data_IF_040901047455
#
_entry.id   IF_040901047455
#
_cell.length_a   1.000
_cell.length_b   1.000
_cell.length_c   1.000
_cell.angle_alpha   90.00
_cell.angle_beta   90.00
_cell.angle_gamma   90.00
#
_symmetry.space_group_name_H-M   'P 1'
#
loop_
_entity.id
_entity.type
_entity.pdbx_description
1 polymer ?
#
# COMPACT_ATOMS: atom_id res chain seq x y z
N UNK A 1 -17.92 10.93 6.98
CA UNK A 1 -19.60 11.31 6.09
C UNK A 1 -19.57 9.77 5.70
N UNK A 2 -20.47 9.25 6.07
CA UNK A 2 -20.84 7.73 6.37
C UNK A 2 -21.60 7.70 5.00
N UNK A 3 -20.65 6.23 4.10
CA UNK A 3 -20.89 5.66 2.65
C UNK A 3 -22.70 5.64 2.39
N UNK A 4 -23.33 6.17 2.09
CA UNK A 4 -24.63 5.73 1.86
C UNK A 4 -24.59 4.61 0.83
N UNK A 5 -24.93 3.27 0.97
CA UNK A 5 -25.44 2.78 0.10
C UNK A 5 -26.74 2.97 -0.44
N UNK A 6 -26.96 3.20 -1.64
CA UNK A 6 -28.59 3.37 -2.24
C UNK A 6 -28.24 1.71 -2.67
N UNK A 7 -29.25 1.63 -2.06
CA UNK A 7 -30.56 0.30 -1.99
C UNK A 7 -30.92 0.21 -3.34
N UNK A 8 -31.78 1.82 -3.72
CA UNK A 8 -32.30 1.69 -5.12
C UNK A 8 -31.57 1.28 -6.04
N UNK A 9 -30.57 2.13 -6.14
CA UNK A 9 -29.36 2.08 -6.95
C UNK A 9 -29.16 0.65 -7.66
N UNK A 10 -28.79 -0.40 -6.32
CA UNK A 10 -28.26 -1.75 -6.24
C UNK A 10 -29.70 -2.82 -6.96
N UNK A 11 -30.75 -2.68 -6.26
CA UNK A 11 -31.99 -3.40 -6.49
C UNK A 11 -32.27 -2.79 -7.92
N UNK A 12 -32.12 -2.22 -8.35
CA UNK A 12 -31.99 -1.09 -9.86
C UNK A 12 -31.08 -1.91 -11.31
N UNK A 13 -30.21 -3.12 -10.40
CA UNK A 13 -29.29 -3.30 -11.24
C UNK A 13 -29.51 -5.38 -11.02
N UNK A 14 -30.00 -5.29 -10.77
CA UNK A 14 -30.65 -7.31 -10.15
C UNK A 14 -31.16 -7.34 -11.66
N UNK A 15 -32.01 -7.34 -12.45
CA UNK A 15 -32.43 -7.17 -13.59
C UNK A 15 -31.41 -7.43 -14.53
N UNK A 16 -30.27 -7.09 -14.81
CA UNK A 16 -29.51 -7.15 -15.53
C UNK A 16 -28.46 -8.40 -15.12
N UNK A 17 -28.08 -8.03 -13.83
CA UNK A 17 -27.25 -9.49 -13.11
C UNK A 17 -27.95 -10.51 -13.42
N UNK A 18 -29.52 -10.64 -13.52
CA UNK A 18 -30.21 -12.29 -13.86
C UNK A 18 -30.39 -12.61 -15.27
N UNK A 19 -29.91 -11.96 -16.20
CA UNK A 19 -30.40 -12.02 -17.46
C UNK A 19 -28.59 -12.41 -17.73
N UNK A 20 -27.60 -12.37 -16.77
CA UNK A 20 -26.42 -13.48 -16.72
C UNK A 20 -26.30 -14.08 -16.17
N UNK A 21 -27.42 -14.55 -14.99
CA UNK A 21 -26.73 -16.05 -14.19
C UNK A 21 -28.04 -16.92 -14.92
N UNK A 22 -27.55 -17.92 -15.05
CA UNK A 22 -28.69 -19.23 -15.36
C UNK A 22 -28.85 -20.15 -13.38
N UNK A 23 -29.31 -19.60 -12.74
CA UNK A 23 -29.91 -19.77 -11.66
C UNK A 23 -29.70 -19.10 -10.00
N UNK A 24 -29.75 -19.26 -9.29
CA UNK A 24 -29.63 -18.43 -7.50
C UNK A 24 -28.53 -17.38 -8.17
N UNK A 25 -28.40 -16.05 -7.42
CA UNK A 25 -27.73 -15.14 -8.25
C UNK A 25 -27.01 -14.97 -6.46
N UNK A 26 -25.37 -14.47 -6.63
CA UNK A 26 -24.75 -15.17 -5.78
C UNK A 26 -23.75 -13.89 -6.66
N UNK A 27 -23.92 -12.38 -5.83
CA UNK A 27 -23.20 -11.37 -6.99
C UNK A 27 -22.47 -10.36 -5.89
N UNK A 28 -21.37 -9.93 -6.16
CA UNK A 28 -21.10 -8.31 -5.37
C UNK A 28 -21.73 -7.19 -6.61
N UNK A 29 -22.08 -6.60 -5.78
CA UNK A 29 -22.51 -5.21 -7.26
C UNK A 29 -21.79 -3.83 -6.22
N UNK A 30 -21.18 -3.48 -7.14
CA UNK A 30 -20.43 -2.10 -7.12
C UNK A 30 -21.06 -0.65 -7.51
N UNK A 31 -21.42 0.13 -6.33
CA UNK A 31 -21.47 1.36 -7.36
C UNK A 31 -20.40 2.76 -7.58
N UNK A 32 -20.27 2.60 -9.01
CA UNK A 32 -18.73 3.02 -9.11
C UNK A 32 -18.85 4.49 -9.28
N UNK A 33 -20.70 5.03 -9.36
CA UNK A 33 -20.35 6.74 -9.02
C UNK A 33 -20.07 7.15 -7.39
N UNK A 34 -20.82 6.23 -6.69
CA UNK A 34 -20.57 6.42 -5.26
C UNK A 34 -18.72 6.20 -4.44
N UNK A 35 -18.23 5.45 -5.53
CA UNK A 35 -16.75 4.93 -5.17
C UNK A 35 -16.43 6.56 -5.96
N UNK A 36 -16.41 6.92 -7.21
CA UNK A 36 -16.00 8.11 -7.92
C UNK A 36 -15.92 9.56 -6.81
N UNK A 37 -17.21 9.72 -6.35
CA UNK A 37 -17.64 10.68 -5.51
C UNK A 37 -16.90 10.75 -4.11
N UNK A 38 -16.63 9.72 -3.44
CA UNK A 38 -16.07 9.37 -2.23
C UNK A 38 -15.13 9.56 -2.70
N UNK A 39 -14.10 8.98 -3.61
CA UNK A 39 -12.27 9.36 -3.58
C UNK A 39 -12.34 10.70 -4.13
N UNK A 40 -12.65 11.14 -5.19
CA UNK A 40 -12.75 12.76 -5.63
C UNK A 40 -12.87 13.70 -4.28
N UNK A 41 -13.83 13.49 -3.33
CA UNK A 41 -14.31 14.18 -1.97
C UNK A 41 -12.64 13.52 -0.58
N UNK A 42 -12.06 12.46 -0.81
CA UNK A 42 -10.93 11.86 -0.27
C UNK A 42 -9.91 13.03 -0.34
N UNK A 43 -9.70 13.10 -2.03
CA UNK A 43 -8.83 13.65 -2.57
C UNK A 43 -8.66 15.29 -1.96
N UNK A 44 -9.93 15.82 -1.98
CA UNK A 44 -10.44 17.20 -2.07
C UNK A 44 -9.48 17.50 -0.33
N UNK A 45 -9.27 16.36 0.59
CA UNK A 45 -9.11 16.79 1.78
C UNK A 45 -8.01 16.67 2.54
N UNK A 46 -7.05 16.03 1.24
CA UNK A 46 -5.37 16.31 1.33
C UNK A 46 -4.37 16.72 1.41
N UNK A 47 -4.11 17.33 2.05
CA UNK A 47 -2.91 18.41 1.90
C UNK A 47 -2.02 18.22 0.63
N UNK A 48 -2.01 19.51 -0.18
CA UNK A 48 -0.74 19.53 -1.33
C UNK A 48 0.24 18.03 -1.53
N UNK A 49 0.62 18.05 -0.37
CA UNK A 49 2.33 17.41 -0.11
C UNK A 49 2.00 16.34 -0.14
N UNK A 50 0.24 15.87 0.28
CA UNK A 50 0.33 14.22 0.74
C UNK A 50 -0.30 13.51 -0.58
N UNK A 51 0.24 12.33 -0.67
CA UNK A 51 -0.04 11.52 -2.09
C UNK A 51 -1.12 10.74 -1.85
N UNK A 52 -1.46 9.61 -2.24
CA UNK A 52 -3.07 8.64 -1.61
C UNK A 52 -2.70 7.56 -2.74
N UNK A 53 -2.34 6.74 -2.64
CA UNK A 53 -2.22 5.30 -2.55
C UNK A 53 -3.18 4.33 -2.78
N UNK A 54 -4.01 3.40 -3.31
CA UNK A 54 -5.34 2.64 -3.17
C UNK A 54 -4.18 1.00 -3.14
N UNK A 55 -4.45 0.51 -2.34
CA UNK A 55 -3.86 -0.66 -1.91
C UNK A 55 -5.27 -1.74 -2.37
N UNK A 56 -4.45 -1.92 -3.47
CA UNK A 56 -5.32 -3.26 -4.38
C UNK A 56 -5.67 -4.14 -3.86
N UNK A 57 -4.92 -4.81 -2.64
CA UNK A 57 -5.74 -5.89 -1.69
C UNK A 57 -7.21 -5.54 -1.36
N UNK A 58 -7.77 -4.45 -1.42
CA UNK A 58 -8.68 -4.54 -0.82
C UNK A 58 -10.08 -4.53 -2.03
N UNK A 59 -9.90 -4.55 -3.51
CA UNK A 59 -10.02 -4.43 -4.56
C UNK A 59 -9.38 -4.55 -6.05
N UNK A 60 -9.09 -5.20 -6.48
CA UNK A 60 -8.26 -4.75 -7.79
C UNK A 60 -8.97 -5.31 -8.75
N UNK A 61 -10.26 -5.59 -9.15
CA UNK A 61 -10.76 -5.55 -9.97
C UNK A 61 -11.15 -3.76 -11.45
N UNK A 62 -10.88 -4.26 -12.78
CA UNK A 62 -10.23 -3.63 -13.56
C UNK A 62 -11.48 -1.71 -13.38
N UNK A 63 -12.77 -2.45 -13.18
CA UNK A 63 -13.72 -1.36 -13.03
C UNK A 63 -13.20 -0.03 -11.82
N UNK A 64 -12.57 -0.94 -10.75
CA UNK A 64 -12.81 -0.12 -9.93
C UNK A 64 -11.26 0.41 -9.69
N UNK A 65 -9.83 0.12 -10.53
CA UNK A 65 -9.63 0.48 -10.73
C UNK A 65 -9.00 1.52 -11.76
N UNK A 66 -10.13 1.58 -12.41
CA UNK A 66 -10.18 2.54 -13.48
C UNK A 66 -10.98 3.95 -12.68
N UNK A 67 -12.09 3.88 -11.90
CA UNK A 67 -12.45 4.81 -11.41
C UNK A 67 -11.68 5.66 -10.33
N UNK A 68 -11.16 4.88 -9.79
CA UNK A 68 -10.35 5.18 -8.69
C UNK A 68 -8.92 6.65 -9.29
N UNK A 69 -8.52 5.73 -10.64
CA UNK A 69 -7.08 6.07 -11.25
C UNK A 69 -7.17 7.84 -11.53
N UNK A 70 -7.95 8.41 -11.66
CA UNK A 70 -8.08 10.09 -11.47
C UNK A 70 -8.25 10.57 -10.31
N UNK A 71 -7.90 9.76 -8.86
CA UNK A 71 -8.21 10.22 -7.87
C UNK A 71 -7.02 10.07 -6.84
N UNK A 72 -6.41 8.97 -7.36
CA UNK A 72 -4.93 8.39 -6.48
C UNK A 72 -3.54 9.20 -7.58
N UNK A 73 -2.74 9.35 -6.60
CA UNK A 73 -1.46 8.78 -7.24
C UNK A 73 -0.56 8.06 -7.86
N UNK A 74 -1.00 6.88 -7.35
CA UNK A 74 -0.74 5.37 -7.50
C UNK A 74 -1.22 4.53 -6.88
N UNK A 75 -0.76 3.22 -6.86
CA UNK A 75 -1.35 1.76 -6.28
C UNK A 75 -0.51 1.03 -5.87
N UNK A 76 -0.87 0.62 -4.59
CA UNK A 76 0.03 -0.46 -3.89
C UNK A 76 -0.42 -1.89 -3.89
N UNK A 77 0.83 -2.94 -4.48
CA UNK A 77 0.37 -4.13 -4.33
C UNK A 77 1.41 -4.93 -2.67
N UNK A 78 0.52 -6.02 -2.67
CA UNK A 78 1.28 -7.01 -1.57
C UNK A 78 1.73 -8.20 -2.15
N UNK A 79 2.01 -8.61 -2.83
CA UNK A 79 2.54 -9.30 -3.58
C UNK A 79 2.65 -9.51 -5.38
N UNK A 80 3.53 -10.02 -6.12
CA UNK A 80 4.26 -10.09 -7.40
C UNK A 80 2.84 -10.14 -8.19
N UNK A 81 1.98 -10.91 -8.04
CA UNK A 81 1.07 -11.19 -8.52
C UNK A 81 -0.24 -10.31 -8.69
N UNK A 82 -0.34 -9.10 -8.14
CA UNK A 82 -0.86 -7.56 -7.66
C UNK A 82 -0.04 -6.89 -8.99
N UNK A 83 1.18 -6.60 -8.65
CA UNK A 83 2.46 -6.12 -8.88
C UNK A 83 1.98 -6.43 -10.46
N UNK A 84 2.16 -7.83 -11.09
CA UNK A 84 2.01 -7.49 -12.56
C UNK A 84 0.92 -7.26 -12.92
N UNK A 85 0.07 -7.48 -12.01
CA UNK A 85 -1.73 -7.39 -12.62
C UNK A 85 -2.17 -5.72 -12.43
N UNK A 86 -1.41 -4.71 -11.94
CA UNK A 86 -1.95 -3.25 -11.44
C UNK A 86 -0.97 -2.95 -12.75
N UNK A 87 0.09 -3.38 -13.22
CA UNK A 87 1.56 -2.42 -13.86
C UNK A 87 0.31 -3.06 -15.22
N UNK A 88 -0.29 -4.27 -15.70
CA UNK A 88 -1.15 -4.08 -17.00
C UNK A 88 -2.14 -3.51 -16.95
N UNK A 89 -2.73 -2.91 -15.94
CA UNK A 89 -4.41 -2.47 -16.26
C UNK A 89 -3.27 -1.02 -15.87
N UNK A 90 -2.71 -0.44 -15.55
CA UNK A 90 -2.09 0.77 -15.03
C UNK A 90 -0.50 1.02 -15.40
N UNK A 91 -0.36 0.86 -16.88
CA UNK A 91 1.08 0.96 -17.16
C UNK A 91 1.77 1.98 -16.49
N UNK A 92 1.13 3.19 -16.45
CA UNK A 92 1.53 4.40 -16.02
C UNK A 92 1.84 5.41 -14.73
N UNK A 93 1.17 4.22 -13.96
CA UNK A 93 0.74 4.69 -12.48
C UNK A 93 2.15 4.21 -11.92
N UNK A 94 2.62 5.41 -10.73
CA UNK A 94 3.37 4.70 -9.89
C UNK A 94 3.10 3.54 -8.98
N UNK A 95 3.79 2.59 -8.54
CA UNK A 95 3.21 1.31 -7.85
C UNK A 95 4.15 1.74 -6.42
N UNK A 96 3.81 1.13 -5.27
CA UNK A 96 4.21 1.02 -4.35
C UNK A 96 4.07 -1.20 -4.11
N UNK A 97 5.32 -1.33 -3.93
CA UNK A 97 4.94 -3.31 -3.37
C UNK A 97 5.74 -3.31 -2.17
N UNK A 98 4.67 -3.75 -1.48
CA UNK A 98 4.83 -4.23 0.06
C UNK A 98 5.13 -5.78 0.42
N UNK A 99 4.88 -5.99 1.82
CA UNK A 99 4.28 -7.36 2.04
C UNK A 99 5.86 -7.87 2.30
N UNK A 100 5.80 -8.94 4.07
CA UNK A 100 7.43 -9.24 4.23
C UNK A 100 7.98 -10.58 3.88
N UNK A 101 7.14 -11.24 2.67
CA UNK A 101 7.93 -12.63 2.34
C UNK A 101 7.69 -12.30 0.30
N UNK A 102 8.06 -11.44 0.08
CA UNK A 102 8.52 -11.13 -0.99
C UNK A 102 9.38 -12.27 -1.69
N UNK A 103 9.70 -12.99 -2.90
CA UNK A 103 10.39 -14.02 -3.82
C UNK A 103 11.52 -13.15 -4.24
N UNK A 104 12.53 -13.59 -4.62
CA UNK A 104 13.68 -12.93 -5.32
C UNK A 104 13.01 -12.62 -7.04
N UNK A 105 11.90 -13.19 -7.57
CA UNK A 105 11.71 -13.66 -9.02
C UNK A 105 11.04 -11.94 -8.63
N UNK A 106 9.65 -11.98 -7.50
CA UNK A 106 9.09 -10.56 -7.47
C UNK A 106 9.93 -9.14 -7.21
N UNK A 107 11.15 -9.32 -6.51
CA UNK A 107 11.76 -8.38 -6.43
C UNK A 107 12.58 -8.04 -7.60
N UNK A 108 12.82 -9.49 -8.38
CA UNK A 108 13.30 -8.42 -9.55
C UNK A 108 12.03 -8.26 -10.74
N UNK A 109 10.91 -8.67 -10.85
CA UNK A 109 9.85 -7.94 -11.27
C UNK A 109 9.56 -6.27 -10.73
N UNK A 110 9.47 -6.14 -9.52
CA UNK A 110 9.96 -4.39 -8.96
C UNK A 110 10.80 -3.67 -9.39
N UNK A 111 12.19 -4.11 -9.70
CA UNK A 111 13.40 -3.45 -9.85
C UNK A 111 13.09 -3.38 -11.16
N UNK A 112 12.80 -3.56 -12.17
CA UNK A 112 12.16 -3.58 -13.50
C UNK A 112 11.41 -2.81 -14.04
N UNK A 113 10.38 -2.56 -12.78
CA UNK A 113 9.54 -1.36 -13.50
C UNK A 113 10.10 -0.02 -12.98
N UNK A 114 9.88 1.19 -14.35
CA UNK A 114 10.17 2.39 -13.72
C UNK A 114 9.56 3.07 -12.85
N UNK A 115 8.58 3.05 -12.28
CA UNK A 115 7.95 3.87 -10.95
C UNK A 115 7.40 2.60 -10.29
N UNK A 116 8.64 1.79 -9.51
CA UNK A 116 8.19 0.98 -8.39
C UNK A 116 9.12 1.33 -7.11
N UNK A 117 8.25 1.74 -6.34
CA UNK A 117 8.92 1.85 -5.04
C UNK A 117 8.60 0.60 -4.00
N UNK A 118 9.87 0.10 -3.35
CA UNK A 118 9.39 -1.16 -2.57
C UNK A 118 9.43 -1.12 -1.12
N UNK A 119 8.88 -1.14 -0.41
CA UNK A 119 8.60 -1.64 1.07
C UNK A 119 9.54 -2.78 1.41
N UNK A 120 10.74 -1.87 1.88
CA UNK A 120 11.70 -2.83 2.79
C UNK A 120 11.08 -3.88 4.16
N UNK A 121 11.07 -5.01 4.33
CA UNK A 121 10.52 -5.47 5.56
C UNK A 121 11.56 -6.03 6.57
N UNK A 122 12.82 -6.60 5.99
CA UNK A 122 14.02 -6.91 6.86
C UNK A 122 15.41 -6.67 5.79
N UNK A 123 16.24 -6.99 6.55
CA UNK A 123 18.03 -6.61 6.41
C UNK A 123 18.17 -7.62 5.54
N UNK A 124 17.35 -8.70 5.66
CA UNK A 124 17.56 -10.03 4.09
C UNK A 124 17.27 -9.21 2.53
N UNK A 125 16.15 -9.04 2.91
CA UNK A 125 15.16 -7.93 2.38
C UNK A 125 15.58 -7.10 1.62
N UNK A 126 16.77 -6.17 2.26
CA UNK A 126 17.24 -5.51 1.67
C UNK A 126 18.26 -5.78 0.63
N UNK A 127 19.37 -6.64 1.30
CA UNK A 127 20.36 -7.55 0.47
C UNK A 127 19.84 -8.03 -0.68
N UNK A 128 18.97 -8.68 -1.21
CA UNK A 128 17.95 -9.31 -2.15
C UNK A 128 18.09 -8.57 -3.04
N UNK A 129 17.18 -7.46 -2.52
CA UNK A 129 16.53 -6.01 -3.10
C UNK A 129 17.77 -5.37 -3.99
N UNK A 130 19.17 -5.58 -3.50
CA UNK A 130 20.44 -4.68 -3.34
C UNK A 130 20.69 -5.53 -4.79
N UNK A 131 21.23 -6.96 -4.79
CA UNK A 131 21.62 -7.42 -5.60
C UNK A 131 20.64 -7.74 -6.90
N UNK A 132 19.84 -7.90 -6.92
CA UNK A 132 18.40 -8.19 -8.22
C UNK A 132 18.76 -6.71 -8.75
N UNK A 133 18.61 -5.47 -8.05
CA UNK A 133 18.39 -4.17 -8.47
C UNK A 133 19.90 -4.15 -9.02
N UNK A 134 21.03 -4.56 -8.82
CA UNK A 134 22.45 -4.16 -9.18
C UNK A 134 22.68 -5.25 -10.63
N UNK A 135 22.20 -6.02 -10.72
CA UNK A 135 21.91 -7.11 -12.04
C UNK A 135 20.92 -6.55 -12.77
N UNK A 136 20.10 -5.96 -12.85
CA UNK A 136 18.77 -5.09 -13.47
C UNK A 136 19.51 -3.97 -13.69
N UNK A 137 20.98 -2.95 -13.28
CA UNK A 137 21.26 -1.63 -14.10
C UNK A 137 20.52 -0.59 -13.33
N UNK A 138 19.79 -0.90 -12.39
CA UNK A 138 18.71 0.16 -11.67
C UNK A 138 18.88 0.47 -10.36
N UNK A 139 18.43 1.75 -10.62
CA UNK A 139 18.45 2.62 -8.84
C UNK A 139 17.07 2.27 -8.36
N UNK A 140 16.85 1.59 -7.60
CA UNK A 140 15.41 1.32 -6.82
C UNK A 140 15.31 2.03 -5.78
N UNK A 141 14.25 2.70 -5.58
CA UNK A 141 13.45 3.55 -4.36
C UNK A 141 12.94 2.51 -3.88
N UNK A 142 13.37 2.82 -2.46
CA UNK A 142 12.69 2.21 -1.18
C UNK A 142 11.84 2.80 -0.18
N UNK A 143 11.27 2.33 1.13
CA UNK A 143 10.69 2.82 1.92
C UNK A 143 11.14 1.61 2.66
N UNK A 144 11.71 2.10 4.37
CA UNK A 144 12.30 1.17 5.37
C UNK A 144 11.02 1.22 6.13
N UNK A 145 10.14 -0.12 5.86
CA UNK A 145 9.22 -0.55 6.95
C UNK A 145 9.38 -0.91 8.00
N UNK A 146 9.00 0.62 9.39
CA UNK A 146 9.75 0.22 11.02
C UNK A 146 8.55 -0.19 11.55
N UNK A 147 8.58 -1.62 12.72
CA UNK A 147 8.07 -1.99 13.40
C UNK A 147 8.44 -1.31 15.00
N UNK A 148 7.60 -0.05 14.90
CA UNK A 148 7.75 0.77 15.94
C UNK A 148 6.01 0.65 17.00
N UNK A 149 6.82 0.59 18.47
CA UNK A 149 5.88 0.75 19.55
C UNK A 149 5.19 2.27 19.57
N UNK A 150 3.91 2.29 19.55
CA UNK A 150 3.94 3.69 19.91
C UNK A 150 2.43 3.58 21.24
N UNK A 151 2.95 4.54 21.86
CA UNK A 151 2.84 4.53 23.46
C UNK A 151 1.37 5.07 23.40
N UNK A 152 0.38 4.23 24.15
CA UNK A 152 -0.98 4.81 24.02
C UNK A 152 -2.20 4.66 23.10
N UNK A 153 -1.46 3.81 21.75
CA UNK A 153 -1.84 3.00 20.87
C UNK A 153 -2.94 1.94 21.34
N UNK A 154 -4.17 1.78 21.00
CA UNK A 154 -4.98 0.45 21.60
C UNK A 154 -4.44 -1.07 20.90
N UNK A 155 -4.55 -1.53 22.05
CA UNK A 155 -3.77 -3.24 21.71
C UNK A 155 -4.78 -4.05 21.23
N UNK A 156 -5.31 -4.49 19.95
CA UNK A 156 -5.73 -5.09 19.38
C UNK A 156 -5.31 -5.96 18.52
N UNK A 157 -6.04 -7.03 18.50
CA UNK A 157 -5.58 -8.67 17.41
C UNK A 157 -5.36 -8.25 16.14
N UNK A 158 -5.55 -6.89 15.71
CA UNK A 158 -5.06 -6.16 14.53
C UNK A 158 -4.15 -5.29 14.10
N UNK A 159 -3.10 -5.89 15.31
CA UNK A 159 -1.99 -4.49 15.30
C UNK A 159 -0.76 -5.24 14.40
N UNK A 160 -0.09 -4.66 14.18
CA UNK A 160 0.95 -5.18 12.80
C UNK A 160 1.84 -4.91 12.87
N UNK A 161 2.38 -4.12 14.59
CA UNK A 161 3.29 -3.73 14.77
C UNK A 161 3.86 -3.17 15.94
N UNK A 162 4.82 -3.09 16.90
CA UNK A 162 5.16 -2.65 18.22
C UNK A 162 5.32 -3.87 18.97
N UNK A 163 5.27 -4.97 18.57
CA UNK A 163 5.91 -6.22 18.98
C UNK A 163 6.23 -7.47 18.01
N UNK A 164 7.39 -8.42 18.77
CA UNK A 164 7.85 -9.49 17.13
C UNK A 164 6.93 -9.58 16.41
N UNK A 165 6.57 -9.38 14.92
CA UNK A 165 6.01 -9.82 14.06
C UNK A 165 6.99 -10.20 12.62
N UNK A 166 6.47 -10.89 11.50
CA UNK A 166 6.73 -10.61 10.45
C UNK A 166 6.81 -9.35 9.47
N UNK A 167 6.58 -8.39 9.94
CA UNK A 167 6.31 -6.74 9.40
C UNK A 167 7.12 -6.07 10.40
N UNK A 168 7.84 -5.85 9.47
CA UNK A 168 9.08 -4.66 9.21
C UNK A 168 9.91 -4.52 9.79
N UNK A 169 11.08 -4.08 9.75
CA UNK A 169 12.35 -3.67 10.84
C UNK A 169 11.98 -3.02 12.07
N UNK A 170 13.06 -3.99 12.93
CA UNK A 170 12.99 -3.39 14.66
C UNK A 170 13.98 -2.14 14.30
N UNK A 171 13.05 -1.14 15.34
CA UNK A 171 14.15 0.02 15.18
C UNK A 171 15.96 -0.32 15.94
N UNK A 172 15.97 -1.39 16.20
CA UNK A 172 17.86 -1.30 16.51
C UNK A 172 18.53 -1.99 15.39
N UNK A 173 17.80 -2.36 14.30
CA UNK A 173 18.33 -2.19 12.58
C UNK A 173 18.28 -1.48 12.04
N UNK A 174 17.84 -0.55 12.08
CA UNK A 174 17.79 1.17 11.30
C UNK A 174 19.34 1.20 11.12
N UNK A 175 20.02 1.55 12.53
CA UNK A 175 21.34 2.20 12.11
C UNK A 175 22.57 0.87 10.60
N UNK A 176 22.41 -0.47 10.72
CA UNK A 176 22.49 -1.58 9.88
C UNK A 176 21.81 -1.18 8.38
N UNK A 177 20.49 -1.33 8.37
CA UNK A 177 19.70 -0.77 6.98
C UNK A 177 20.75 0.41 6.64
N UNK A 178 20.70 1.59 7.51
CA UNK A 178 21.25 2.72 6.69
C UNK A 178 22.73 2.36 6.08
N UNK A 179 23.13 1.64 6.70
CA UNK A 179 24.97 1.30 6.22
C UNK A 179 24.71 0.36 5.08
N UNK A 180 23.80 -0.45 4.87
CA UNK A 180 23.34 -1.08 3.95
C UNK A 180 23.24 -0.42 2.99
N UNK A 181 22.39 0.82 2.85
CA UNK A 181 21.89 1.38 1.92
C UNK A 181 22.90 2.06 1.67
N UNK A 182 23.87 2.92 2.06
CA UNK A 182 25.03 3.64 1.65
C UNK A 182 25.86 2.76 1.00
N UNK A 183 26.07 1.82 0.88
CA UNK A 183 27.21 0.90 0.52
C UNK A 183 26.29 0.47 -1.07
N UNK A 184 24.98 0.46 -0.89
CA UNK A 184 24.57 -0.09 -2.07
C UNK A 184 23.85 1.00 -2.85
N UNK A 185 24.41 1.50 -3.94
CA UNK A 185 24.12 2.14 -5.25
C UNK A 185 22.98 2.13 -5.97
N UNK A 186 23.01 0.64 -6.17
CA UNK A 186 21.46 0.54 -6.74
C UNK A 186 20.23 0.35 -5.87
N UNK A 187 20.40 1.21 -4.71
CA UNK A 187 19.24 1.14 -3.88
C UNK A 187 19.01 2.77 -3.27
N UNK A 188 18.40 3.61 -3.15
CA UNK A 188 17.70 4.61 -3.01
C UNK A 188 16.79 4.86 -1.68
N UNK A 189 17.48 5.23 -0.55
CA UNK A 189 15.78 5.24 0.57
C UNK A 189 14.83 6.75 0.13
N UNK A 190 14.14 6.27 -0.18
CA UNK A 190 13.10 7.54 -0.59
C UNK A 190 12.26 7.84 0.86
N UNK A 191 12.47 7.05 2.20
CA UNK A 191 11.43 7.26 3.51
C UNK A 191 11.39 6.26 4.19
N UNK A 192 10.67 6.37 5.15
CA UNK A 192 9.76 5.49 5.89
C UNK A 192 8.48 4.73 5.65
N UNK A 193 8.05 3.64 5.71
CA UNK A 193 6.87 3.01 6.08
C UNK A 193 6.19 2.43 7.43
N UNK A 194 5.40 3.04 7.70
CA UNK A 194 4.26 2.90 9.17
C UNK A 194 2.84 2.08 8.30
N UNK A 195 3.25 1.37 9.35
CA UNK A 195 1.26 0.50 9.37
C UNK A 195 1.17 0.07 10.89
N UNK A 196 1.32 0.20 11.97
CA UNK A 196 1.26 -0.45 12.95
C UNK A 196 -0.24 -1.00 13.58
N UNK A 197 -1.18 -0.60 12.51
CA UNK A 197 -3.11 -1.40 12.91
C UNK A 197 -4.05 -0.93 11.42
N UNK A 198 -4.37 -2.19 11.60
CA UNK A 198 -5.28 -2.31 10.46
C UNK A 198 -6.78 -1.99 10.83
N UNK A 199 -7.55 -1.74 9.57
CA UNK A 199 -8.92 -1.50 10.40
C UNK A 199 -9.71 -0.24 11.46
N UNK A 200 -8.55 0.52 10.95
CA UNK A 200 -8.66 1.99 12.13
C UNK A 200 -9.08 2.92 11.57
N UNK A 201 -10.76 3.26 12.03
CA UNK A 201 -11.98 3.46 11.70
C UNK A 201 -12.12 5.18 12.61
N UNK A 202 -10.94 5.22 13.50
CA UNK A 202 -11.31 6.72 14.14
C UNK A 202 -10.13 7.79 13.63
N UNK A 203 -10.75 8.74 13.21
CA UNK A 203 -9.98 9.76 12.64
C UNK A 203 -8.72 10.75 14.06
N UNK A 204 -9.18 10.24 14.91
CA UNK A 204 -8.46 10.71 16.13
C UNK A 204 -7.09 9.71 16.31
N UNK A 205 -7.75 9.03 16.64
CA UNK A 205 -6.53 7.72 17.02
C UNK A 205 -5.84 7.52 15.66
N UNK A 206 -5.95 7.70 14.11
CA UNK A 206 -5.06 7.43 13.58
C UNK A 206 -4.50 9.14 13.34
N UNK A 207 -4.58 10.42 13.83
CA UNK A 207 -4.03 11.53 13.72
C UNK A 207 -3.16 11.08 14.55
N UNK A 208 -3.12 10.87 15.54
CA UNK A 208 -2.23 10.39 17.06
C UNK A 208 -1.32 9.34 16.31
N UNK A 209 -1.45 8.37 15.76
CA UNK A 209 0.02 7.30 15.29
C UNK A 209 0.52 8.27 14.24
N UNK A 210 -0.39 8.77 13.23
CA UNK A 210 0.39 9.62 12.01
C UNK A 210 1.80 10.84 12.63
N UNK A 211 1.11 11.81 13.42
CA UNK A 211 2.01 12.57 14.72
C UNK A 211 3.13 11.37 15.70
N UNK A 212 2.72 10.80 16.17
CA UNK A 212 4.03 9.66 16.55
C UNK A 212 5.13 9.15 15.53
N UNK A 213 4.49 9.01 14.28
CA UNK A 213 5.84 8.48 12.95
C UNK A 213 6.55 9.78 12.65
N UNK A 214 5.63 10.74 12.63
CA UNK A 214 6.37 12.23 12.51
C UNK A 214 7.52 12.29 13.42
N UNK A 215 6.98 12.05 14.76
CA UNK A 215 8.22 12.73 15.31
C UNK A 215 9.49 10.97 15.92
N UNK A 216 8.84 10.10 15.41
CA UNK A 216 9.80 9.07 15.03
C UNK A 216 10.72 9.70 14.09
N UNK A 217 10.68 9.17 12.98
CA UNK A 217 11.55 9.85 12.17
C UNK A 217 12.27 11.07 11.98
N UNK A 218 11.67 12.16 13.25
CA UNK A 218 12.42 13.63 13.32
C UNK A 218 13.87 12.91 14.01
N UNK A 219 13.83 12.19 14.94
CA UNK A 219 14.68 11.67 15.90
C UNK A 219 15.35 10.60 15.07
N UNK A 220 15.13 10.17 14.17
CA UNK A 220 15.95 9.50 13.46
C UNK A 220 16.74 10.70 12.37
N UNK A 221 16.53 11.57 12.17
CA UNK A 221 17.69 12.75 11.06
C UNK A 221 18.72 13.25 12.22
#
# INVERSE_FOLDING_TARGET
VSLQIDTAAMLAALPRVRERCDGPICAYVYDLAALDTHAAWMRAQLPAQCELFYAAKANAEPPILRTLAPHVDGFEAASGGELAWLHAQQPQAPLLFGGPGKLDTELAQAAALPDCTVHVESLSELERLAEVASHAGRCVPVFLRMNIAVPGAQSTRLMMGGQPSPFGLDPCDLHAAMQRLQASPSLRLAGFHFHLMSHQRDATAQLHLVAAYLRTVQQWR
#
